data_IF_095094375281
#
_entry.id   IF_095094375281
#
_cell.length_a   1.000
_cell.length_b   1.000
_cell.length_c   1.000
_cell.angle_alpha   90.00
_cell.angle_beta   90.00
_cell.angle_gamma   90.00
#
_symmetry.space_group_name_H-M   'P 1'
#
loop_
_entity.id
_entity.type
_entity.pdbx_description
1 polymer ?
#
# COMPACT_ATOMS: atom_id res chain seq x y z
N UNK A 1 2.30 12.22 -16.15
CA UNK A 1 1.17 11.76 -15.73
C UNK A 1 1.16 10.19 -15.10
N UNK A 2 1.88 9.44 -15.70
CA UNK A 2 2.37 8.06 -15.01
C UNK A 2 3.13 8.03 -13.92
N UNK A 3 4.46 8.46 -14.37
CA UNK A 3 5.38 9.00 -13.00
C UNK A 3 4.61 9.38 -11.63
N UNK A 4 3.84 10.60 -11.77
CA UNK A 4 3.11 10.82 -11.18
C UNK A 4 2.48 10.11 -10.04
N UNK A 5 1.40 9.38 -10.42
CA UNK A 5 0.56 8.49 -10.23
C UNK A 5 1.47 7.35 -9.64
N UNK A 6 2.46 7.01 -10.15
CA UNK A 6 3.71 5.68 -9.30
C UNK A 6 4.05 6.69 -8.15
N UNK A 7 4.27 7.92 -8.45
CA UNK A 7 4.72 8.70 -6.91
C UNK A 7 3.89 8.51 -5.82
N UNK A 8 2.79 8.72 -6.05
CA UNK A 8 1.78 9.12 -5.26
C UNK A 8 1.33 7.33 -5.15
N UNK A 9 1.40 6.14 -5.49
CA UNK A 9 1.09 4.95 -5.08
C UNK A 9 2.39 4.32 -4.54
N UNK A 10 3.31 4.49 -4.34
CA UNK A 10 4.65 4.23 -3.89
C UNK A 10 4.84 5.30 -2.44
N UNK A 11 4.22 6.49 -2.65
CA UNK A 11 4.32 7.17 -0.95
C UNK A 11 2.85 6.48 -0.04
N UNK A 12 1.90 6.19 -0.52
CA UNK A 12 0.97 5.10 0.42
C UNK A 12 1.09 4.06 0.01
N UNK A 13 1.66 3.21 -0.57
CA UNK A 13 2.35 1.83 -0.22
C UNK A 13 2.99 2.01 1.25
N UNK A 14 4.10 3.24 1.10
CA UNK A 14 5.35 3.54 2.08
C UNK A 14 4.56 3.00 3.54
N UNK A 15 3.31 4.62 3.77
CA UNK A 15 2.59 4.53 4.69
C UNK A 15 1.97 3.60 5.02
N UNK A 16 1.55 2.95 4.05
CA UNK A 16 0.53 1.33 4.87
C UNK A 16 1.50 0.59 4.96
N UNK A 17 2.81 0.80 4.73
CA UNK A 17 2.96 -0.09 5.30
C UNK A 17 4.30 -0.38 6.69
N UNK A 18 4.45 1.14 6.87
CA UNK A 18 4.25 1.99 8.41
C UNK A 18 3.56 1.91 9.30
N UNK A 19 2.49 1.77 8.74
CA UNK A 19 1.00 1.81 9.89
C UNK A 19 0.81 0.30 9.93
N UNK A 20 0.81 -0.75 8.96
CA UNK A 20 0.95 -2.32 9.48
C UNK A 20 1.86 -2.40 10.40
N UNK A 21 3.42 -2.35 10.95
CA UNK A 21 4.11 -2.14 12.00
C UNK A 21 3.84 -1.59 13.03
N UNK A 22 2.74 -0.41 12.98
CA UNK A 22 2.59 0.41 13.90
C UNK A 22 1.40 -0.10 14.71
N UNK A 23 0.06 -0.29 13.91
CA UNK A 23 -0.86 -1.23 14.30
C UNK A 23 -0.55 -2.38 15.19
N UNK A 24 -1.79 -2.52 16.45
CA UNK A 24 -1.53 -3.56 17.57
C UNK A 24 -3.03 -4.45 17.22
N UNK A 25 -4.00 -4.23 16.57
CA UNK A 25 -5.38 -4.61 16.32
C UNK A 25 -5.01 -5.43 14.86
N UNK A 26 -4.90 -6.62 15.68
CA UNK A 26 -4.93 -8.04 14.34
C UNK A 26 -5.92 -7.61 13.30
N UNK A 27 -7.10 -7.49 13.37
CA UNK A 27 -8.35 -6.83 12.40
C UNK A 27 -7.85 -5.33 11.68
N UNK A 28 -7.54 -4.27 12.17
CA UNK A 28 -6.93 -3.37 11.26
C UNK A 28 -5.85 -3.40 10.13
N UNK A 29 -4.65 -4.66 10.96
CA UNK A 29 -3.41 -5.27 10.29
C UNK A 29 -4.13 -5.98 9.38
N UNK A 30 -4.63 -6.66 9.20
CA UNK A 30 -5.30 -7.55 8.32
C UNK A 30 -6.11 -6.55 6.97
N UNK A 31 -6.71 -6.04 7.16
CA UNK A 31 -7.08 -4.50 6.51
C UNK A 31 -5.74 -4.06 5.91
N UNK A 32 -5.26 -3.34 6.40
CA UNK A 32 -3.58 -2.61 6.03
C UNK A 32 -3.15 -3.59 4.85
N UNK A 33 -2.89 -5.11 5.13
CA UNK A 33 -2.10 -5.63 4.67
C UNK A 33 -3.12 -6.56 3.73
N UNK A 34 -4.44 -6.44 3.13
CA UNK A 34 -5.35 -6.62 1.82
C UNK A 34 -5.15 -5.52 1.12
N UNK A 35 -5.17 -4.24 1.53
CA UNK A 35 -4.73 -2.78 0.55
C UNK A 35 -2.86 -3.01 0.29
N UNK A 36 -2.07 -3.70 0.57
CA UNK A 36 -0.93 -3.74 0.15
C UNK A 36 -1.06 -4.49 -1.21
N UNK A 37 -1.24 -5.11 -1.16
CA UNK A 37 -1.82 -6.43 -2.64
C UNK A 37 -2.12 -5.49 -4.10
N UNK A 38 -2.90 -4.87 -3.89
CA UNK A 38 -3.30 -4.08 -5.04
C UNK A 38 -2.52 -2.88 -5.10
N UNK A 39 -2.19 -2.03 -4.32
CA UNK A 39 -1.11 -1.09 -4.62
C UNK A 39 0.45 -1.29 -4.97
N UNK A 40 0.93 -2.82 -4.52
CA UNK A 40 1.63 -3.67 -5.52
C UNK A 40 1.93 -3.62 -6.66
N UNK A 41 0.84 -4.60 -7.08
CA UNK A 41 0.02 -4.90 -8.52
C UNK A 41 -0.08 -3.37 -9.70
N UNK A 42 -0.82 -2.29 -8.75
CA UNK A 42 -0.54 -1.44 -9.42
C UNK A 42 0.93 -0.55 -9.65
N UNK A 43 2.03 -0.48 -8.69
CA UNK A 43 2.88 -0.03 -8.96
C UNK A 43 3.89 -1.03 -10.25
N UNK A 44 3.34 -2.21 -10.11
CA UNK A 44 4.15 -3.55 -11.28
C UNK A 44 3.30 -3.15 -12.72
N UNK A 45 2.40 -2.24 -12.24
CA UNK A 45 1.25 -2.30 -13.62
C UNK A 45 0.69 -3.36 -14.16
N UNK A 46 0.40 -4.36 -13.09
CA UNK A 46 -0.33 -5.46 -13.50
C UNK A 46 -1.71 -5.66 -13.26
N UNK A 47 -2.54 -6.00 -14.25
CA UNK A 47 -3.57 -5.97 -14.27
C UNK A 47 -4.20 -7.53 -13.95
#
# INVERSE_FOLDING_TARGET
>A
MMFIYLGITLYILIMVVLNLFEEKRFFNQLNAALVIIPLILRLLMIK
#
